data_IF_932499755091
#
_entry.id   IF_932499755091
#
_cell.length_a   1.000
_cell.length_b   1.000
_cell.length_c   1.000
_cell.angle_alpha   90.00
_cell.angle_beta   90.00
_cell.angle_gamma   90.00
#
_symmetry.space_group_name_H-M   'P 1'
#
loop_
_entity.id
_entity.type
_entity.pdbx_description
1 polymer ?
#
# COMPACT_ATOMS: atom_id res chain seq x y z
N UNK A 1 -2.88 38.26 33.53
CA UNK A 1 -2.10 37.98 33.38
C UNK A 1 -1.96 36.69 31.88
N UNK A 2 -1.92 37.18 30.61
CA UNK A 2 -2.41 36.15 29.88
C UNK A 2 -0.74 35.11 29.63
N UNK A 3 -1.10 34.25 29.52
CA UNK A 3 -0.09 32.75 29.41
C UNK A 3 0.43 32.97 27.80
N UNK A 4 1.70 32.63 27.97
CA UNK A 4 2.67 32.77 26.49
C UNK A 4 2.05 31.74 25.79
N UNK A 5 1.97 31.99 24.29
CA UNK A 5 2.03 31.03 23.53
C UNK A 5 3.03 30.55 23.43
N UNK A 6 3.13 28.67 23.43
CA UNK A 6 3.75 27.88 23.14
C UNK A 6 4.49 28.25 21.53
N UNK A 7 5.17 28.76 21.13
CA UNK A 7 6.01 29.43 19.60
C UNK A 7 5.92 27.69 19.47
N UNK A 8 5.10 27.12 18.39
CA UNK A 8 5.02 25.39 17.60
C UNK A 8 7.13 25.41 17.16
N UNK A 9 7.82 24.73 16.38
CA UNK A 9 8.82 24.26 16.17
C UNK A 9 8.46 24.91 14.93
N UNK A 10 8.99 25.58 13.83
CA UNK A 10 8.76 25.94 12.55
C UNK A 10 9.67 24.58 11.86
N UNK A 11 9.03 23.45 10.83
CA UNK A 11 9.71 22.95 10.70
C UNK A 11 10.89 23.13 9.79
N UNK A 12 11.66 22.64 10.31
CA UNK A 12 12.96 22.86 9.26
C UNK A 12 13.18 22.95 7.61
N UNK A 13 12.81 24.22 7.50
CA UNK A 13 13.05 24.21 6.00
C UNK A 13 14.36 23.34 5.22
N UNK A 14 13.92 22.59 4.74
CA UNK A 14 14.35 21.42 3.57
C UNK A 14 15.40 22.41 2.67
N UNK A 15 17.11 22.03 2.95
CA UNK A 15 17.73 23.03 2.13
C UNK A 15 17.81 22.47 0.70
N UNK A 16 17.04 23.78 -0.48
CA UNK A 16 17.03 23.68 -1.60
C UNK A 16 18.63 23.11 -2.40
N UNK A 17 18.81 22.48 -3.14
CA UNK A 17 19.34 22.47 -3.83
C UNK A 17 20.38 23.82 -4.61
N UNK A 18 21.39 24.13 -4.14
CA UNK A 18 21.93 25.33 -4.37
C UNK A 18 23.16 25.11 -5.44
N UNK A 19 23.26 23.47 -5.85
CA UNK A 19 24.63 23.64 -6.45
C UNK A 19 24.02 22.34 -7.80
N UNK A 20 25.26 22.17 -8.72
CA UNK A 20 24.91 21.49 -10.04
C UNK A 20 25.04 19.78 -9.13
N UNK A 21 25.71 19.55 -8.12
CA UNK A 21 26.32 18.88 -7.77
C UNK A 21 25.33 18.20 -6.36
N UNK A 22 24.60 19.14 -5.92
CA UNK A 22 23.39 19.06 -4.94
C UNK A 22 22.35 18.07 -5.56
N UNK A 23 21.59 19.31 -6.66
CA UNK A 23 20.80 18.31 -7.89
C UNK A 23 20.67 16.91 -8.38
N UNK A 24 22.21 16.95 -8.71
CA UNK A 24 22.81 15.34 -9.03
C UNK A 24 22.36 14.12 -7.80
N UNK A 25 22.91 14.45 -6.69
CA UNK A 25 22.99 14.25 -5.69
C UNK A 25 21.71 13.22 -5.43
N UNK A 26 20.72 14.56 -5.52
CA UNK A 26 19.25 14.25 -5.12
C UNK A 26 18.57 13.65 -5.94
N UNK A 27 18.79 13.75 -7.20
CA UNK A 27 18.12 12.86 -8.41
C UNK A 27 18.43 11.28 -7.75
N UNK A 28 19.70 11.58 -8.29
CA UNK A 28 20.41 9.98 -7.82
C UNK A 28 19.77 9.15 -6.69
N UNK A 29 19.54 9.51 -5.50
CA UNK A 29 19.02 9.91 -4.26
C UNK A 29 17.50 9.16 -4.69
N UNK A 30 16.90 10.00 -5.19
CA UNK A 30 15.54 9.21 -5.81
C UNK A 30 15.37 8.35 -6.68
N UNK A 31 16.06 8.12 -7.59
CA UNK A 31 16.44 7.24 -8.53
C UNK A 31 17.04 5.58 -7.62
N UNK A 32 17.59 5.83 -6.77
CA UNK A 32 17.46 4.36 -5.87
C UNK A 32 16.36 4.39 -5.08
N UNK A 33 15.96 5.23 -4.05
CA UNK A 33 14.95 4.76 -3.46
C UNK A 33 13.75 4.21 -4.61
N UNK A 34 13.50 4.84 -5.62
CA UNK A 34 12.48 4.69 -6.22
C UNK A 34 12.81 2.92 -7.01
N UNK A 35 14.18 2.72 -7.15
CA UNK A 35 14.93 1.11 -7.85
C UNK A 35 14.38 0.36 -6.55
N UNK A 36 14.61 0.55 -5.41
CA UNK A 36 14.66 -0.45 -3.91
C UNK A 36 13.51 -0.89 -3.78
N UNK A 37 12.12 0.42 -3.94
CA UNK A 37 11.20 0.40 -3.64
C UNK A 37 10.27 -0.43 -4.77
N UNK A 38 10.59 -0.23 -6.08
CA UNK A 38 10.41 -1.31 -6.49
C UNK A 38 10.58 -2.95 -6.98
N UNK A 39 11.71 -3.18 -6.30
CA UNK A 39 11.99 -4.07 -6.19
C UNK A 39 11.28 -5.12 -5.27
N UNK A 40 11.11 -4.28 -3.79
CA UNK A 40 9.96 -4.92 -3.11
C UNK A 40 8.09 -4.87 -3.42
N UNK A 41 8.21 -4.45 -4.37
CA UNK A 41 7.24 -4.40 -4.68
C UNK A 41 6.72 -5.85 -6.18
N UNK A 42 7.86 -5.61 -6.71
CA UNK A 42 7.70 -7.04 -7.76
C UNK A 42 7.88 -8.23 -7.09
N UNK A 43 8.87 -8.05 -6.02
CA UNK A 43 8.96 -9.28 -5.16
C UNK A 43 7.58 -9.80 -4.43
N UNK A 44 6.84 -8.75 -3.96
CA UNK A 44 5.42 -8.98 -2.93
C UNK A 44 4.42 -8.90 -4.46
N UNK A 45 4.57 -8.78 -5.71
CA UNK A 45 3.45 -9.47 -6.95
C UNK A 45 3.66 -10.70 -7.48
N UNK A 46 4.70 -10.90 -7.53
CA UNK A 46 4.88 -12.39 -7.61
C UNK A 46 4.51 -13.30 -6.12
N UNK A 47 4.98 -13.01 -5.51
CA UNK A 47 4.45 -14.03 -3.92
C UNK A 47 2.83 -13.98 -3.86
N UNK A 48 2.09 -12.90 -4.10
CA UNK A 48 1.11 -12.92 -3.99
C UNK A 48 0.37 -13.49 -5.95
N UNK A 49 0.99 -13.49 -6.59
CA UNK A 49 0.34 -14.24 -7.73
C UNK A 49 0.94 -15.38 -7.87
N UNK A 50 1.64 -16.17 -7.23
CA UNK A 50 1.80 -17.54 -6.17
C UNK A 50 1.10 -17.91 -4.61
N UNK A 51 0.22 -17.23 -4.61
CA UNK A 51 -0.72 -17.95 -3.24
C UNK A 51 0.25 -17.54 -1.93
N UNK A 52 1.50 -17.07 -2.13
CA UNK A 52 2.17 -16.70 -0.97
C UNK A 52 2.32 -15.68 0.13
N UNK A 53 0.59 -15.55 0.53
CA UNK A 53 0.36 -14.29 1.16
C UNK A 53 0.77 -13.76 2.08
N UNK A 54 1.27 -14.96 2.86
CA UNK A 54 2.01 -14.80 4.88
C UNK A 54 3.40 -14.19 4.31
N UNK A 55 4.05 -14.62 2.88
CA UNK A 55 5.50 -14.15 2.73
C UNK A 55 5.34 -12.69 2.02
N UNK A 56 4.68 -12.62 1.07
CA UNK A 56 4.15 -11.19 1.08
C UNK A 56 4.06 -9.85 2.15
N UNK A 57 2.75 -10.57 2.99
CA UNK A 57 3.03 -9.52 4.19
C UNK A 57 4.41 -9.46 5.08
N UNK A 58 4.85 -10.07 5.12
CA UNK A 58 6.19 -9.81 5.97
C UNK A 58 7.35 -8.87 5.06
N UNK A 59 6.84 -8.58 3.46
CA UNK A 59 7.37 -7.48 3.14
C UNK A 59 6.82 -5.92 3.33
N UNK A 60 5.48 -5.78 4.12
CA UNK A 60 4.97 -4.66 4.24
C UNK A 60 5.94 -3.38 5.14
N UNK A 61 6.85 -3.94 5.71
CA UNK A 61 7.65 -3.07 7.44
C UNK A 61 8.23 -2.59 5.67
N UNK A 62 9.58 -3.27 5.13
CA UNK A 62 10.25 -2.78 4.55
C UNK A 62 9.36 -1.36 3.23
N UNK A 63 8.43 -2.04 2.57
CA UNK A 63 7.72 -1.24 1.58
C UNK A 63 7.36 0.01 2.31
N UNK A 64 6.89 0.20 3.42
CA UNK A 64 5.75 0.96 4.60
C UNK A 64 7.49 1.96 4.70
N UNK A 65 8.59 2.19 5.02
CA UNK A 65 9.73 2.25 5.09
C UNK A 65 10.02 3.08 3.70
N UNK A 66 10.58 2.34 2.61
CA UNK A 66 10.75 2.63 1.27
C UNK A 66 9.73 4.14 0.65
N UNK A 67 8.54 3.82 0.86
CA UNK A 67 7.96 5.16 0.65
C UNK A 67 7.86 5.83 1.46
N UNK A 68 8.04 5.59 2.24
CA UNK A 68 8.07 7.20 3.39
C UNK A 68 9.44 8.24 3.02
N UNK A 69 10.26 7.36 2.66
CA UNK A 69 11.48 7.97 2.06
C UNK A 69 11.43 8.46 0.96
N UNK A 70 10.49 7.44 -0.31
CA UNK A 70 10.37 8.42 -1.51
C UNK A 70 9.56 9.68 -1.53
N UNK A 71 8.28 9.37 -0.45
CA UNK A 71 7.95 10.85 -0.30
C UNK A 71 8.33 12.09 -0.10
N UNK A 72 9.19 11.90 0.94
CA UNK A 72 10.42 12.88 1.56
C UNK A 72 11.36 13.54 0.54
N UNK A 73 11.84 12.57 -0.16
CA UNK A 73 12.92 12.83 -1.35
C UNK A 73 12.11 13.38 -2.91
N UNK A 74 10.66 12.95 -3.58
CA UNK A 74 10.03 13.77 -3.57
C UNK A 74 9.52 15.18 -3.60
N UNK A 75 9.12 15.24 -2.13
CA UNK A 75 8.40 16.66 -1.32
C UNK A 75 9.84 17.60 -1.49
N UNK A 76 11.13 17.27 -1.42
CA UNK A 76 12.47 17.89 -1.36
C UNK A 76 12.84 18.27 -2.97
N UNK A 77 12.81 17.22 -4.10
CA UNK A 77 12.54 17.30 -5.51
C UNK A 77 11.85 18.97 -6.04
N UNK A 78 10.67 18.00 -5.41
CA UNK A 78 9.61 19.30 -5.94
C UNK A 78 9.53 21.22 -5.09
N UNK A 79 10.20 21.02 -4.29
CA UNK A 79 10.85 22.13 -3.34
C UNK A 79 12.31 22.58 -4.48
N UNK A 80 13.00 22.09 -5.26
CA UNK A 80 14.12 22.39 -5.88
C UNK A 80 14.15 22.09 -7.75
N UNK A 81 13.09 21.92 -7.81
CA UNK A 81 12.52 21.88 -9.40
C UNK A 81 12.65 23.12 -10.58
N UNK A 82 12.66 23.90 -9.84
CA UNK A 82 12.93 25.65 -11.06
C UNK A 82 14.58 25.60 -11.35
N UNK A 83 15.29 25.04 -9.99
CA UNK A 83 16.54 25.22 -10.44
C UNK A 83 17.32 23.92 -10.88
N UNK A 84 16.85 22.44 -10.83
CA UNK A 84 17.02 21.47 -11.59
C UNK A 84 16.35 21.34 -12.96
N UNK A 85 15.18 22.00 -13.28
CA UNK A 85 14.82 22.52 -14.90
C UNK A 85 15.97 23.25 -15.98
N UNK A 86 16.86 24.03 -14.87
CA UNK A 86 17.49 25.19 -15.66
C UNK A 86 19.21 24.38 -15.83
N UNK A 87 19.69 23.82 -14.23
CA UNK A 87 20.81 22.93 -14.39
C UNK A 87 21.18 22.20 -14.58
N UNK A 88 20.23 21.05 -14.87
CA UNK A 88 20.44 19.51 -15.16
C UNK A 88 18.86 19.46 -16.07
N UNK A 89 19.02 19.64 -16.96
CA UNK A 89 17.49 19.55 -17.67
C UNK A 89 17.64 17.67 -18.46
N UNK A 90 18.79 17.91 -18.48
CA UNK A 90 19.03 16.13 -18.89
C UNK A 90 18.56 14.63 -17.80
N UNK A 91 19.15 15.24 -16.63
CA UNK A 91 18.83 14.46 -15.69
C UNK A 91 17.56 14.52 -15.24
N UNK A 92 16.73 15.96 -14.65
CA UNK A 92 14.99 15.84 -15.05
C UNK A 92 14.45 14.95 -16.08
N UNK A 93 15.07 14.89 -17.05
CA UNK A 93 14.18 14.18 -18.18
C UNK A 93 14.83 12.60 -17.48
N UNK A 94 15.95 12.05 -17.34
CA UNK A 94 15.68 11.06 -16.97
C UNK A 94 15.15 10.20 -16.12
N UNK A 95 15.03 11.11 -14.65
CA UNK A 95 14.01 10.97 -13.67
C UNK A 95 12.55 10.74 -13.91
N UNK A 96 12.08 11.73 -14.68
CA UNK A 96 10.95 11.31 -15.33
C UNK A 96 10.32 9.84 -15.93
N UNK A 97 11.39 9.75 -17.01
CA UNK A 97 11.22 8.40 -17.43
C UNK A 97 11.50 7.40 -16.58
N UNK A 98 12.48 7.03 -15.55
CA UNK A 98 12.15 6.21 -14.58
C UNK A 98 11.23 6.55 -13.64
N UNK A 99 10.22 7.78 -13.29
CA UNK A 99 9.31 7.89 -12.67
C UNK A 99 7.89 6.98 -13.33
N UNK A 100 7.75 7.10 -14.54
CA UNK A 100 7.11 6.92 -14.99
C UNK A 100 6.89 5.10 -15.62
N UNK A 101 7.97 4.32 -15.34
CA UNK A 101 8.35 2.97 -15.16
C UNK A 101 7.54 2.70 -13.82
N UNK A 102 8.17 3.36 -12.89
CA UNK A 102 8.03 3.18 -11.07
C UNK A 102 6.45 3.01 -11.19
N UNK A 103 5.74 4.29 -11.91
CA UNK A 103 4.20 4.18 -11.61
C UNK A 103 3.57 2.94 -12.51
N UNK A 104 4.16 3.01 -13.50
CA UNK A 104 3.08 1.60 -14.42
C UNK A 104 3.53 0.39 -13.47
N UNK A 105 4.40 -0.42 -12.99
CA UNK A 105 5.08 -1.20 -12.37
C UNK A 105 3.78 -0.78 -10.55
N UNK A 106 3.95 -0.02 -10.21
CA UNK A 106 2.59 0.02 -8.83
C UNK A 106 1.32 0.06 -9.53
N UNK A 107 0.98 0.71 -10.64
CA UNK A 107 -0.59 -0.05 -11.26
C UNK A 107 -0.64 -1.63 -11.57
N UNK A 108 0.36 -2.06 -11.99
CA UNK A 108 0.61 -3.83 -12.06
C UNK A 108 0.64 -4.37 -10.97
N UNK A 109 1.34 -3.51 -9.95
CA UNK A 109 0.93 -4.41 -8.20
C UNK A 109 -0.45 -4.22 -8.09
N UNK A 110 -1.24 -3.12 -7.68
CA UNK A 110 -2.27 -2.43 -6.99
C UNK A 110 -3.29 -3.81 -7.66
N UNK A 111 -3.61 -3.45 -9.08
CA UNK A 111 -4.29 -4.65 -9.41
C UNK A 111 -4.17 -5.85 -9.17
N UNK A 112 -3.01 -6.47 -8.90
CA UNK A 112 -2.99 -7.82 -8.73
C UNK A 112 -3.48 -7.38 -6.90
N UNK A 113 -3.15 -7.06 -6.00
CA UNK A 113 -3.53 -7.02 -4.70
C UNK A 113 -4.72 -6.81 -4.63
N UNK A 114 -5.65 -6.04 -5.58
CA UNK A 114 -7.18 -5.85 -5.76
C UNK A 114 -7.67 -6.80 -5.47
N UNK A 115 -7.52 -8.17 -7.46
CA UNK A 115 -7.54 -9.49 -7.53
C UNK A 115 -7.38 -10.35 -6.38
N UNK A 116 -6.12 -10.21 -6.14
CA UNK A 116 -5.99 -11.33 -4.95
C UNK A 116 -7.33 -11.13 -3.43
N UNK A 117 -7.75 -9.63 -2.75
CA UNK A 117 -8.52 -9.41 -2.23
C UNK A 117 -9.67 -9.74 -2.36
N UNK A 118 -9.84 -9.76 -3.74
CA UNK A 118 -11.63 -9.95 -4.23
C UNK A 118 -11.54 -11.69 -4.13
N UNK A 119 -10.52 -12.24 -4.34
CA UNK A 119 -10.36 -13.62 -4.35
C UNK A 119 -10.68 -14.21 -3.04
N UNK A 120 -10.27 -13.59 -2.18
CA UNK A 120 -10.44 -13.78 -0.55
C UNK A 120 -11.59 -13.73 -0.05
N UNK A 121 -12.27 -12.45 -0.53
CA UNK A 121 -13.02 -12.47 0.18
C UNK A 121 -14.54 -12.89 -0.57
N UNK A 122 -14.47 -13.44 -2.08
CA UNK A 122 -15.03 -14.75 -2.34
C UNK A 122 -15.20 -16.37 -1.29
N UNK A 123 -14.03 -16.32 -1.54
CA UNK A 123 -13.70 -17.77 -0.81
C UNK A 123 -14.35 -17.62 1.09
N UNK A 124 -14.38 -16.44 1.61
CA UNK A 124 -14.30 -16.31 2.91
C UNK A 124 -16.11 -16.76 3.07
N UNK A 125 -16.62 -15.39 1.86
CA UNK A 125 -18.23 -15.54 1.88
C UNK A 125 -18.78 -17.29 1.42
N UNK A 126 -18.33 -18.21 0.65
CA UNK A 126 -18.19 -19.17 0.06
C UNK A 126 -18.18 -20.21 1.42
N UNK A 127 -17.32 -20.31 2.53
CA UNK A 127 -17.16 -20.85 3.21
C UNK A 127 -18.24 -20.57 4.35
N UNK A 128 -18.62 -19.50 4.60
CA UNK A 128 -19.19 -19.25 5.82
C UNK A 128 -20.77 -19.24 5.12
N UNK A 129 -21.19 -19.23 3.77
CA UNK A 129 -22.50 -19.91 3.27
C UNK A 129 -22.75 -21.44 3.51
N UNK A 130 -21.59 -22.23 3.48
CA UNK A 130 -21.42 -23.58 3.38
C UNK A 130 -21.88 -24.07 4.90
N UNK A 131 -21.01 -23.13 5.75
CA UNK A 131 -20.97 -23.72 7.04
C UNK A 131 -22.25 -23.38 7.55
N UNK A 132 -22.77 -22.32 7.00
CA UNK A 132 -24.62 -22.21 7.54
C UNK A 132 -25.72 -23.10 7.01
N UNK A 133 -24.91 -23.29 5.92
CA UNK A 133 -26.14 -25.10 5.37
C UNK A 133 -26.00 -26.21 6.11
N UNK A 134 -24.91 -26.50 6.64
CA UNK A 134 -24.27 -27.31 7.36
C UNK A 134 -25.20 -27.12 8.58
N UNK A 135 -24.95 -25.62 9.44
CA UNK A 135 -25.71 -25.89 10.68
C UNK A 135 -27.12 -25.19 10.58
N UNK A 136 -27.90 -25.43 9.52
CA UNK A 136 -29.32 -25.48 9.39
C UNK A 136 -30.19 -26.94 9.51
N UNK A 137 -30.74 -27.48 10.99
CA UNK A 137 -31.16 -28.48 10.78
C UNK A 137 -31.88 -28.58 9.58
N UNK A 138 -31.54 -30.30 9.03
CA UNK A 138 -32.80 -30.53 8.17
C UNK A 138 -33.77 -30.86 8.63
N UNK A 139 -34.62 -30.48 9.89
CA UNK A 139 -35.82 -31.06 10.50
C UNK A 139 -36.69 -30.64 9.81
N UNK A 140 -38.04 -31.60 9.51
CA UNK A 140 -39.23 -30.48 9.32
C UNK A 140 -39.96 -31.12 10.59
N UNK A 141 -40.43 -30.12 10.77
CA UNK A 141 -41.87 -30.46 11.60
C UNK A 141 -42.87 -31.35 11.33
N UNK A 142 -43.53 -31.85 12.16
CA UNK A 142 -44.69 -33.18 12.03
C UNK A 142 -45.37 -32.55 11.15
N UNK A 143 -45.60 -31.49 10.79
CA UNK A 143 -46.69 -30.73 9.55
C UNK A 143 -45.99 -30.41 8.22
N UNK A 144 -44.82 -31.50 8.61
CA UNK A 144 -43.92 -31.22 6.60
C UNK A 144 -43.55 -29.49 6.11
N UNK A 145 -43.37 -28.97 7.55
CA UNK A 145 -42.97 -27.74 7.18
C UNK A 145 -41.53 -27.94 7.27
N UNK A 146 -40.78 -27.06 6.98
CA UNK A 146 -39.06 -26.50 7.25
C UNK A 146 -39.19 -25.87 8.72
N UNK A 147 -37.96 -26.94 9.44
CA UNK A 147 -37.98 -26.10 10.54
C UNK A 147 -37.40 -24.72 10.42
N UNK A 148 -37.79 -23.28 11.35
CA UNK A 148 -37.18 -22.22 11.20
C UNK A 148 -35.56 -22.66 12.25
N UNK A 149 -34.22 -21.91 11.60
CA UNK A 149 -33.07 -22.15 12.45
C UNK A 149 -33.63 -21.17 13.73
N UNK A 150 -32.85 -22.15 14.75
CA UNK A 150 -33.44 -21.53 16.04
C UNK A 150 -31.73 -20.55 16.03
N UNK A 151 -32.04 -19.65 16.65
CA UNK A 151 -31.07 -18.40 16.53
C UNK A 151 -29.51 -18.15 17.55
N UNK A 152 -29.80 -19.55 17.94
CA UNK A 152 -28.76 -19.59 19.34
C UNK A 152 -26.76 -19.70 18.23
N UNK A 153 -27.08 -19.90 17.25
CA UNK A 153 -25.66 -20.30 17.07
C UNK A 153 -24.75 -19.08 15.78
N UNK A 154 -24.92 -18.23 15.40
CA UNK A 154 -24.11 -17.79 14.66
C UNK A 154 -23.35 -16.36 15.28
N UNK A 155 -22.63 -17.00 15.75
CA UNK A 155 -21.25 -16.82 15.70
C UNK A 155 -20.14 -15.74 13.92
N UNK A 156 -20.75 -14.57 14.16
CA UNK A 156 -20.15 -14.15 12.62
C UNK A 156 -18.34 -14.35 13.19
N UNK A 157 -17.18 -14.93 12.01
CA UNK A 157 -16.58 -14.83 12.20
C UNK A 157 -15.70 -13.36 11.80
N UNK A 158 -15.90 -12.35 12.75
CA UNK A 158 -14.84 -11.12 12.98
C UNK A 158 -13.30 -11.81 12.64
N UNK A 159 -13.50 -11.24 11.38
CA UNK A 159 -11.91 -10.58 10.41
C UNK A 159 -11.83 -9.48 11.01
N UNK A 160 -10.82 -9.52 11.59
CA UNK A 160 -10.43 -8.45 12.13
C UNK A 160 -9.53 -7.87 10.70
N UNK A 161 -9.93 -6.65 10.60
CA UNK A 161 -9.60 -5.61 9.86
C UNK A 161 -8.34 -4.60 10.20
N UNK A 162 -7.55 -5.19 10.38
CA UNK A 162 -5.94 -3.88 10.32
C UNK A 162 -5.39 -3.95 8.59
N UNK A 163 -5.74 -3.23 8.36
CA UNK A 163 -4.98 -2.38 7.02
C UNK A 163 -4.40 -1.47 7.77
#
# INVERSE_FOLDING_TARGET
MSPPLLRQPVPAAVPLAATPADARKLAEGLMEVMSALLGVIERETELVRAGKVREAMALEGKKSELSRRYVGTIAHLKSSQSYLARATPDLLTALHRHHDTFRAMLQVNLTVLATAHAVSEGIVRGVNAELQRRNVPNTYTAAGQRAAPSPRNISPLALSRSL
#
